data_IF_262175366929
#
_entry.id   IF_262175366929
#
_cell.length_a   1.000
_cell.length_b   1.000
_cell.length_c   1.000
_cell.angle_alpha   90.00
_cell.angle_beta   90.00
_cell.angle_gamma   90.00
#
_symmetry.space_group_name_H-M   'P 1'
#
loop_
_entity.id
_entity.type
_entity.pdbx_description
1 polymer ?
#
# COMPACT_ATOMS: atom_id res chain seq x y z
N UNK A 1 -1.32 -28.46 19.19
CA UNK A 1 -1.53 -27.61 17.99
C UNK A 1 -1.47 -26.08 18.42
N UNK A 2 -0.77 -25.46 17.83
CA UNK A 2 -0.64 -23.83 18.49
C UNK A 2 -1.36 -23.36 17.68
N UNK A 3 -2.82 -22.83 18.85
CA UNK A 3 -3.58 -21.75 17.99
C UNK A 3 -2.76 -20.66 17.72
N UNK A 4 -3.47 -20.00 16.29
CA UNK A 4 -3.09 -18.77 15.95
C UNK A 4 -3.35 -17.60 17.01
N UNK A 5 -2.30 -16.40 17.25
CA UNK A 5 -2.30 -15.97 17.93
C UNK A 5 -3.12 -14.33 17.30
N UNK A 6 -4.04 -14.58 16.58
CA UNK A 6 -4.53 -13.22 15.96
C UNK A 6 -4.07 -11.99 16.88
N UNK A 7 -3.33 -11.54 16.58
CA UNK A 7 -3.14 -9.98 17.55
C UNK A 7 -4.39 -9.54 17.50
N UNK A 8 -5.14 -8.44 17.72
CA UNK A 8 -5.92 -7.48 17.85
C UNK A 8 -5.71 -6.49 16.84
N UNK A 9 -4.42 -6.33 16.62
CA UNK A 9 -3.97 -5.12 15.72
C UNK A 9 -3.72 -5.74 14.03
N UNK A 10 -3.80 -7.26 13.79
CA UNK A 10 -3.77 -7.78 12.47
C UNK A 10 -4.78 -7.11 11.54
N UNK A 11 -6.47 -7.27 12.20
CA UNK A 11 -7.28 -6.84 11.23
C UNK A 11 -7.05 -5.15 10.51
N UNK A 12 -6.51 -3.86 11.43
CA UNK A 12 -6.03 -3.04 10.84
C UNK A 12 -5.05 -2.69 10.39
N UNK A 13 -3.73 -3.68 10.64
CA UNK A 13 -2.81 -3.78 9.53
C UNK A 13 -3.22 -4.29 8.27
N UNK A 14 -3.87 -5.44 8.15
CA UNK A 14 -4.25 -5.47 7.22
C UNK A 14 -5.53 -5.15 6.33
N UNK A 15 -6.16 -4.00 6.78
CA UNK A 15 -6.84 -3.34 6.30
C UNK A 15 -6.26 -1.72 5.74
N UNK A 16 -4.94 -1.43 6.48
CA UNK A 16 -4.27 -0.51 6.03
C UNK A 16 -3.19 -0.89 4.39
N UNK A 17 -2.76 -2.10 4.55
CA UNK A 17 -1.81 -3.26 3.49
C UNK A 17 -2.63 -3.02 2.24
N UNK A 18 -4.20 -3.65 2.32
CA UNK A 18 -4.97 -3.65 0.80
C UNK A 18 -5.38 -2.15 0.73
N UNK A 19 -4.82 -0.63 1.94
CA UNK A 19 -5.47 0.44 0.99
C UNK A 19 -3.73 0.97 0.40
N UNK A 20 -3.16 0.26 0.67
CA UNK A 20 -1.41 0.47 -0.03
C UNK A 20 -1.30 -0.14 -1.48
N UNK A 21 -2.13 -1.62 -1.37
CA UNK A 21 -2.39 -2.37 -2.62
C UNK A 21 -3.00 -1.76 -3.71
N UNK A 22 -4.15 -0.60 -3.52
CA UNK A 22 -4.98 0.18 -4.28
C UNK A 22 -4.30 1.18 -4.89
N UNK A 23 -3.34 2.21 -3.84
CA UNK A 23 -2.34 3.03 -4.76
C UNK A 23 -1.27 2.45 -5.61
N UNK A 24 -1.00 0.97 -5.71
CA UNK A 24 0.45 0.19 -6.13
C UNK A 24 -0.12 -0.07 -7.22
N UNK A 25 -1.74 -0.42 -7.53
CA UNK A 25 -2.42 -0.83 -8.67
C UNK A 25 -2.26 0.77 -10.06
N UNK A 26 -2.57 1.59 -9.49
CA UNK A 26 -3.03 3.31 -9.89
C UNK A 26 -1.49 3.54 -10.23
N UNK A 27 -0.35 3.25 -9.89
CA UNK A 27 1.08 3.37 -9.76
C UNK A 27 1.17 2.70 -11.05
N UNK A 28 0.96 1.54 -11.43
CA UNK A 28 1.31 0.22 -12.15
C UNK A 28 0.54 1.27 -13.53
N UNK A 29 -0.73 1.41 -13.17
CA UNK A 29 -1.59 2.14 -14.38
C UNK A 29 -0.71 3.14 -14.95
N UNK A 30 -0.59 4.10 -13.89
CA UNK A 30 0.28 5.48 -14.80
C UNK A 30 0.97 4.84 -15.70
N UNK A 31 2.49 4.24 -14.90
CA UNK A 31 3.79 3.78 -15.84
C UNK A 31 3.06 2.80 -17.07
N UNK A 32 1.82 2.44 -17.08
CA UNK A 32 1.56 1.64 -18.16
C UNK A 32 1.12 2.60 -19.61
N UNK A 33 0.20 3.98 -18.84
CA UNK A 33 -0.16 4.72 -19.73
C UNK A 33 0.54 5.56 -20.19
N UNK A 34 1.97 5.51 -19.47
CA UNK A 34 3.33 6.38 -19.97
C UNK A 34 2.94 7.84 -19.72
N UNK A 35 2.32 7.99 -18.17
CA UNK A 35 2.35 8.95 -16.97
C UNK A 35 3.72 9.74 -17.04
N UNK A 36 3.87 10.84 -16.90
CA UNK A 36 5.12 11.96 -16.46
C UNK A 36 5.56 11.18 -15.40
N UNK A 37 6.87 11.20 -15.27
CA UNK A 37 7.83 10.37 -14.27
C UNK A 37 8.00 10.94 -13.30
N UNK A 38 7.74 12.50 -13.26
CA UNK A 38 7.08 13.64 -11.59
C UNK A 38 6.09 12.68 -10.81
N UNK A 39 4.35 12.68 -11.66
CA UNK A 39 3.47 12.39 -11.14
C UNK A 39 3.51 11.33 -10.53
N UNK A 40 4.14 9.92 -11.66
CA UNK A 40 4.76 8.33 -10.88
C UNK A 40 5.50 8.62 -9.65
N UNK A 41 6.37 9.45 -9.62
CA UNK A 41 7.40 9.33 -8.56
C UNK A 41 6.39 10.39 -6.92
N UNK A 42 5.42 10.82 -7.48
CA UNK A 42 4.80 11.46 -6.12
C UNK A 42 3.54 10.70 -5.49
N UNK A 43 3.38 9.75 -6.36
CA UNK A 43 2.43 8.52 -5.99
C UNK A 43 3.18 7.43 -5.48
N UNK A 44 4.12 6.94 -5.94
CA UNK A 44 5.37 6.06 -5.22
C UNK A 44 5.29 6.88 -3.91
N UNK A 45 5.54 7.68 -3.23
CA UNK A 45 5.53 8.48 -1.91
C UNK A 45 4.66 8.31 -1.34
N UNK A 46 3.09 8.54 -1.74
CA UNK A 46 2.48 8.56 -1.22
C UNK A 46 1.87 6.43 -0.69
N UNK A 47 2.27 5.86 -1.55
CA UNK A 47 1.98 4.51 -1.17
C UNK A 47 3.06 4.14 0.29
N UNK A 48 4.45 4.93 -0.23
CA UNK A 48 5.38 4.29 0.93
C UNK A 48 5.15 5.32 2.26
N UNK A 49 4.39 6.47 2.18
CA UNK A 49 4.01 7.22 3.28
C UNK A 49 2.62 6.21 4.10
N UNK A 50 1.90 5.43 3.22
CA UNK A 50 0.81 4.55 3.56
C UNK A 50 1.01 3.50 4.41
N UNK A 51 2.45 2.62 3.55
CA UNK A 51 3.21 1.69 4.32
C UNK A 51 3.24 2.36 6.14
N UNK A 52 4.50 3.09 5.69
CA UNK A 52 5.18 3.49 7.22
C UNK A 52 3.99 3.98 7.87
N UNK A 53 2.65 4.38 7.79
CA UNK A 53 1.34 4.21 8.48
C UNK A 53 0.73 3.48 9.04
N UNK A 54 1.28 1.83 8.51
CA UNK A 54 0.42 0.38 8.32
C UNK A 54 0.79 0.23 10.09
N UNK A 55 1.49 0.43 10.85
CA UNK A 55 1.82 -0.08 12.22
C UNK A 55 0.94 0.15 13.16
#
# INVERSE_FOLDING_TARGET
>A
MTEPHVHASHPKIASRLKRAEGHLRSVVTMIEEGRPYLDVAQQLQAVERTLRNAK
#
